data_IF_959649672732
#
_entry.id   IF_959649672732
#
_cell.length_a   1.000
_cell.length_b   1.000
_cell.length_c   1.000
_cell.angle_alpha   90.00
_cell.angle_beta   90.00
_cell.angle_gamma   90.00
#
_symmetry.space_group_name_H-M   'P 1'
#
loop_
_entity.id
_entity.type
_entity.pdbx_description
1 polymer ?
#
# COMPACT_ATOMS: atom_id res chain seq x y z
N UNK A 1 -26.97 18.25 17.13
CA UNK A 1 -27.20 17.67 15.80
C UNK A 1 -26.06 17.14 15.51
N UNK A 2 -26.11 15.32 15.43
CA UNK A 2 -25.05 14.84 15.09
C UNK A 2 -25.68 14.12 13.65
N UNK A 3 -24.82 14.40 12.48
CA UNK A 3 -25.00 14.33 11.22
C UNK A 3 -23.87 14.59 10.15
N UNK A 4 -23.24 13.15 10.00
CA UNK A 4 -22.46 13.02 9.14
C UNK A 4 -22.00 11.94 8.43
N UNK A 5 -23.43 11.35 7.94
CA UNK A 5 -23.02 10.03 6.44
C UNK A 5 -22.46 11.11 5.78
N UNK A 6 -21.41 10.08 5.09
CA UNK A 6 -20.95 10.79 3.92
C UNK A 6 -20.75 9.47 3.25
N UNK A 7 -21.14 8.56 2.14
CA UNK A 7 -21.52 7.43 1.60
C UNK A 7 -20.24 6.98 0.99
N UNK A 8 -19.83 5.77 1.46
CA UNK A 8 -18.49 5.16 0.42
C UNK A 8 -18.49 4.95 -0.82
N UNK A 9 -17.10 5.47 -0.94
CA UNK A 9 -16.19 5.53 -2.39
C UNK A 9 -16.02 3.93 -2.57
N UNK A 10 -16.61 3.17 -3.77
CA UNK A 10 -16.35 1.94 -4.21
C UNK A 10 -15.09 2.51 -5.51
N UNK A 11 -14.16 2.22 -5.33
CA UNK A 11 -13.13 2.30 -6.90
C UNK A 11 -13.95 0.88 -7.19
N UNK A 12 -14.62 0.60 -8.51
CA UNK A 12 -14.20 -0.23 -9.37
C UNK A 12 -14.26 0.58 -10.99
N UNK A 13 -13.18 0.65 -11.18
CA UNK A 13 -12.59 1.27 -12.58
C UNK A 13 -11.60 0.14 -13.56
N UNK A 14 -12.13 -0.14 -14.14
CA UNK A 14 -11.75 -1.49 -15.04
C UNK A 14 -10.80 -0.52 -15.74
N UNK A 15 -9.48 -1.19 -15.82
CA UNK A 15 -8.88 -1.29 -17.44
C UNK A 15 -7.96 -2.68 -16.99
N UNK A 16 -8.50 -3.38 -17.46
CA UNK A 16 -7.54 -5.09 -17.79
C UNK A 16 -6.54 -4.99 -18.47
N UNK A 17 -5.13 -4.40 -17.94
CA UNK A 17 -4.14 -5.07 -18.87
C UNK A 17 -3.63 -6.04 -18.28
N UNK A 18 -3.81 -7.28 -19.39
CA UNK A 18 -3.84 -8.54 -19.12
C UNK A 18 -2.01 -8.85 -17.99
N UNK A 19 -1.53 -8.32 -18.68
CA UNK A 19 0.14 -8.51 -18.16
C UNK A 19 0.04 -8.09 -16.43
N UNK A 20 -0.94 -7.46 -16.40
CA UNK A 20 -1.14 -6.83 -14.41
C UNK A 20 -2.01 -7.82 -13.70
N UNK A 21 -2.64 -8.86 -14.79
CA UNK A 21 -3.30 -10.12 -14.51
C UNK A 21 -2.43 -11.19 -13.84
N UNK A 22 -1.29 -11.33 -14.78
CA UNK A 22 -0.41 -12.21 -13.94
C UNK A 22 0.48 -11.77 -13.09
N UNK A 23 0.00 -10.95 -12.37
CA UNK A 23 0.74 -10.46 -11.00
C UNK A 23 -0.06 -10.75 -9.72
N UNK A 24 -1.21 -10.94 -9.69
CA UNK A 24 -2.20 -11.23 -9.32
C UNK A 24 -2.53 -12.54 -8.62
N UNK A 25 -1.29 -13.58 -9.00
CA UNK A 25 -0.99 -15.16 -8.44
C UNK A 25 0.42 -15.23 -7.62
N UNK A 26 1.12 -14.23 -8.23
CA UNK A 26 2.52 -14.52 -7.88
C UNK A 26 3.14 -15.04 -6.15
N UNK A 27 2.51 -13.95 -4.82
CA UNK A 27 2.87 -14.25 -4.04
C UNK A 27 2.16 -13.97 -2.98
N UNK A 28 1.99 -15.29 -2.17
CA UNK A 28 1.65 -15.34 -1.28
C UNK A 28 2.22 -14.89 0.03
N UNK A 29 1.62 -13.55 0.35
CA UNK A 29 2.56 -12.62 1.44
C UNK A 29 2.70 -12.93 2.44
N UNK A 30 1.93 -14.08 2.57
CA UNK A 30 1.75 -14.56 4.44
C UNK A 30 2.91 -15.47 4.53
N UNK A 31 3.95 -16.08 3.36
CA UNK A 31 5.00 -17.28 3.68
C UNK A 31 6.20 -16.05 3.00
N UNK A 32 6.17 -14.59 2.68
CA UNK A 32 7.00 -13.96 2.84
C UNK A 32 8.13 -13.55 4.29
N UNK A 33 9.46 -14.18 4.06
CA UNK A 33 10.30 -13.73 5.06
C UNK A 33 10.66 -11.95 4.96
N UNK A 34 11.07 -11.46 3.94
CA UNK A 34 10.66 -10.17 4.01
C UNK A 34 10.03 -9.83 3.05
N UNK A 35 8.80 -8.94 3.65
CA UNK A 35 7.68 -8.05 3.00
C UNK A 35 8.13 -6.54 2.28
N UNK A 36 8.94 -6.43 2.41
CA UNK A 36 9.66 -5.08 1.68
C UNK A 36 10.36 -5.36 0.35
N UNK A 37 10.54 -6.51 0.01
CA UNK A 37 11.03 -6.64 -0.93
C UNK A 37 9.84 -6.48 -2.10
N UNK A 38 8.78 -7.47 -2.13
CA UNK A 38 7.94 -7.40 -3.23
C UNK A 38 6.97 -6.33 -3.02
N UNK A 39 6.85 -5.72 -2.08
CA UNK A 39 5.99 -4.13 -1.94
C UNK A 39 7.12 -2.69 -2.57
N UNK A 40 8.35 -3.35 -2.40
CA UNK A 40 8.87 -1.89 -3.47
C UNK A 40 8.98 -2.60 -4.66
N UNK A 41 8.76 -3.58 -5.37
CA UNK A 41 8.95 -4.07 -6.79
C UNK A 41 7.11 -3.71 -7.02
N UNK A 42 6.07 -3.54 -6.23
CA UNK A 42 4.97 -2.71 -6.60
C UNK A 42 5.32 -1.51 -6.68
N UNK A 43 5.86 -0.51 -5.59
CA UNK A 43 6.24 0.63 -5.76
C UNK A 43 6.78 0.74 -7.08
N UNK A 44 7.43 0.15 -8.00
CA UNK A 44 8.49 0.15 -9.15
C UNK A 44 7.75 0.27 -10.33
N UNK A 45 5.97 -0.95 -9.79
CA UNK A 45 5.09 -1.19 -11.17
C UNK A 45 4.11 0.33 -11.02
N UNK A 46 3.34 0.44 -9.52
CA UNK A 46 2.63 1.60 -9.63
C UNK A 46 3.10 2.98 -9.25
N UNK A 47 2.33 3.70 -9.87
CA UNK A 47 2.25 5.50 -10.02
C UNK A 47 2.41 6.00 -8.75
N UNK A 48 4.02 6.53 -8.46
CA UNK A 48 4.02 7.29 -7.71
C UNK A 48 2.81 7.96 -6.78
N UNK A 49 2.48 8.90 -7.61
CA UNK A 49 1.65 9.83 -7.84
C UNK A 49 0.39 9.20 -7.24
N UNK A 50 0.04 8.40 -7.51
CA UNK A 50 -1.45 7.58 -7.08
C UNK A 50 -1.52 7.05 -5.99
N UNK A 51 -0.10 6.44 -5.48
CA UNK A 51 0.29 6.04 -4.51
C UNK A 51 -0.05 7.04 -3.18
N UNK A 52 0.51 8.65 -3.34
CA UNK A 52 0.67 9.56 -2.88
C UNK A 52 -0.83 9.87 -2.48
N UNK A 53 -1.49 9.80 -3.28
CA UNK A 53 -3.12 10.22 -3.09
C UNK A 53 -3.96 9.44 -2.73
N UNK A 54 -3.63 7.71 -2.95
CA UNK A 54 -4.69 6.53 -2.53
C UNK A 54 -4.36 6.74 -0.78
N UNK A 55 -2.81 6.74 -0.57
CA UNK A 55 -2.80 6.84 0.93
C UNK A 55 -2.58 7.84 1.81
N UNK A 56 -2.97 8.98 0.88
CA UNK A 56 -2.49 10.51 1.53
C UNK A 56 -0.92 10.67 2.32
N UNK A 57 -0.31 10.50 1.92
CA UNK A 57 1.05 10.34 2.66
C UNK A 57 1.98 11.77 1.65
N UNK A 58 3.47 12.17 2.44
CA UNK A 58 4.00 13.11 1.33
C UNK A 58 4.17 12.48 0.15
N UNK A 59 5.04 13.45 -0.76
CA UNK A 59 5.78 12.79 -1.63
C UNK A 59 7.01 11.72 -1.57
N UNK A 60 7.17 10.81 -1.98
CA UNK A 60 8.41 9.81 -1.82
C UNK A 60 9.34 9.41 -2.73
N UNK A 61 10.69 9.60 -2.75
CA UNK A 61 11.63 9.22 -3.57
C UNK A 61 12.28 7.65 -3.51
N UNK A 62 12.28 7.07 -2.10
CA UNK A 62 12.47 5.98 -1.62
C UNK A 62 11.60 5.26 -1.55
N UNK A 63 11.66 3.77 -1.33
CA UNK A 63 10.97 2.91 -1.27
C UNK A 63 10.57 3.22 0.46
N UNK A 64 11.81 3.32 1.20
CA UNK A 64 11.80 3.41 2.44
C UNK A 64 10.70 4.33 3.18
N UNK A 65 11.21 5.77 2.23
CA UNK A 65 10.20 7.02 2.65
C UNK A 65 8.73 6.64 2.82
N UNK A 66 8.40 5.75 1.95
CA UNK A 66 6.76 5.31 1.56
C UNK A 66 6.49 4.49 2.77
N UNK A 67 7.19 3.64 3.06
CA UNK A 67 6.93 2.66 4.00
C UNK A 67 6.98 3.66 5.10
N UNK A 68 8.09 4.29 5.50
CA UNK A 68 7.82 4.85 7.05
C UNK A 68 6.76 6.16 7.02
N UNK A 69 6.35 7.08 6.00
CA UNK A 69 5.17 8.02 6.18
C UNK A 69 3.86 6.81 6.10
N UNK A 70 3.68 5.82 5.43
CA UNK A 70 2.34 4.62 5.33
C UNK A 70 2.40 4.23 6.86
N UNK A 71 3.68 3.69 7.45
CA UNK A 71 3.44 3.20 8.90
C UNK A 71 3.11 4.44 10.09
N UNK A 72 3.59 5.91 9.50
CA UNK A 72 3.49 6.95 10.58
C UNK A 72 1.51 6.85 10.30
N UNK A 73 1.72 7.12 9.11
CA UNK A 73 -0.04 7.45 8.93
C UNK A 73 -1.07 6.24 9.21
N UNK A 74 -0.93 5.32 8.96
CA UNK A 74 -1.66 3.71 9.93
C UNK A 74 -1.48 4.02 11.25
N UNK A 75 -0.27 4.59 11.94
CA UNK A 75 -0.26 4.25 13.25
C UNK A 75 0.55 3.07 13.93
N UNK A 76 1.35 2.56 13.03
CA UNK A 76 2.08 1.49 13.02
C UNK A 76 3.73 1.80 13.63
N UNK A 77 3.63 1.62 15.03
CA UNK A 77 5.46 2.00 15.02
C UNK A 77 5.75 0.59 15.92
N UNK A 78 7.01 0.51 15.71
CA UNK A 78 7.87 -0.70 16.65
C UNK A 78 7.85 0.18 18.00
N UNK A 79 8.47 -1.16 18.76
CA UNK A 79 8.87 -0.48 19.81
C UNK A 79 10.14 0.70 19.92
N UNK A 80 10.26 1.47 20.47
CA UNK A 80 10.86 3.22 20.38
C UNK A 80 10.17 4.09 19.58
N UNK A 81 9.55 3.71 19.34
CA UNK A 81 8.54 4.79 18.17
C UNK A 81 8.66 5.34 16.78
N UNK A 82 9.76 3.87 16.46
CA UNK A 82 10.42 3.95 15.33
C UNK A 82 8.91 3.11 14.13
N UNK A 83 8.55 4.06 12.70
CA UNK A 83 7.24 3.70 11.98
C UNK A 83 7.89 2.12 11.63
N UNK A 84 6.95 1.08 11.35
CA UNK A 84 6.91 -0.09 11.54
C UNK A 84 6.57 -0.68 9.71
N UNK A 85 8.29 -0.34 8.77
CA UNK A 85 8.01 -0.55 7.64
C UNK A 85 7.49 -1.81 6.68
N UNK A 86 7.85 -2.53 8.04
CA UNK A 86 7.39 -4.27 7.13
C UNK A 86 5.97 -4.43 7.86
N UNK A 87 5.43 -3.44 8.33
CA UNK A 87 3.71 -3.61 8.57
C UNK A 87 3.20 -2.82 7.50
N UNK A 88 3.64 -1.74 7.36
CA UNK A 88 3.29 -1.04 6.16
C UNK A 88 3.39 -1.39 4.72
N UNK A 89 4.24 -2.11 4.36
CA UNK A 89 4.74 -2.98 3.09
C UNK A 89 3.69 -4.58 3.36
N UNK A 90 3.59 -4.95 4.24
CA UNK A 90 2.46 -5.69 4.31
C UNK A 90 0.62 -5.52 3.81
N UNK A 91 0.59 -4.56 4.67
CA UNK A 91 -0.57 -3.29 3.81
C UNK A 91 -0.58 -3.04 2.48
N UNK A 92 0.37 -2.64 2.19
CA UNK A 92 0.12 -2.24 0.50
C UNK A 92 0.23 -3.72 -0.18
N UNK A 93 0.92 -4.76 -0.07
CA UNK A 93 1.24 -6.17 -0.50
C UNK A 93 -0.43 -6.75 -0.85
N UNK A 94 -1.27 -6.52 0.56
CA UNK A 94 -2.79 -6.72 0.54
C UNK A 94 -3.47 -6.12 0.10
N UNK A 95 -3.26 -5.13 0.13
CA UNK A 95 -4.03 -3.78 -0.57
C UNK A 95 -4.08 -4.31 -2.07
N UNK A 96 -2.62 -4.46 -2.41
CA UNK A 96 -2.48 -4.99 -4.09
C UNK A 96 -3.28 -6.50 -4.73
N UNK A 97 -3.42 -7.05 -3.55
CA UNK A 97 -3.71 -8.92 -3.78
C UNK A 97 -4.92 -8.21 -3.92
N UNK A 98 -5.92 -7.35 -3.16
CA UNK A 98 -7.34 -7.28 -2.93
C UNK A 98 -8.12 -6.69 -4.11
N UNK A 99 -6.99 -5.72 -4.93
CA UNK A 99 -7.50 -4.88 -6.13
C UNK A 99 -7.72 -3.25 -5.93
N UNK A 100 -7.31 -2.86 -4.22
CA UNK A 100 -6.99 -1.70 -4.05
C UNK A 100 -6.56 -0.17 -5.03
#
# INVERSE_FOLDING_TARGET
>A
IKILDSPGIVFHSGSDNDATVALKNAIKVGSLKDPIVPATAILQRAHKHTLVALYCIPEFNTPQEFFASLAARMGRYKKGGVPDQEAAARILLNDWNIGK
#
